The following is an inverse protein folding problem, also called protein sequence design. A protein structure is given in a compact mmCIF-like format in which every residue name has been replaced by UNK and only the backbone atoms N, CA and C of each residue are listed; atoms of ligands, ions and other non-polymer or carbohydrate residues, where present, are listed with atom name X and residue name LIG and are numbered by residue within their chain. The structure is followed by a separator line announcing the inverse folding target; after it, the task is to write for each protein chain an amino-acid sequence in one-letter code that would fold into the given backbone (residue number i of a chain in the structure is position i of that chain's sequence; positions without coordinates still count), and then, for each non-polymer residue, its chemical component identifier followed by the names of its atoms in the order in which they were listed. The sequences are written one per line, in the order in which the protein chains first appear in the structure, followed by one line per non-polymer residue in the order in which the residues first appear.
data_IF_275626366155
#
_entry.id   IF_275626366155
#
_cell.length_a   1.000
_cell.length_b   1.000
_cell.length_c   1.000
_cell.angle_alpha   90.00
_cell.angle_beta   90.00
_cell.angle_gamma   90.00
#
_symmetry.space_group_name_H-M   'P 1'
#
loop_
_entity.id
_entity.type
_entity.pdbx_description
1 polymer ?
#
# COMPACT_ATOMS: atom_id res chain seq x y z
N UNK A 1 20.89 -47.24 -8.09
CA UNK A 1 19.37 -46.86 -6.93
C UNK A 1 20.03 -45.58 -6.75
N UNK A 2 18.69 -44.54 -7.04
CA UNK A 2 18.94 -43.13 -6.64
C UNK A 2 17.74 -43.12 -5.23
N UNK A 3 18.88 -43.03 -4.47
CA UNK A 3 17.45 -43.27 -3.00
C UNK A 3 16.63 -42.14 -2.76
N UNK A 4 15.59 -43.25 -1.96
CA UNK A 4 14.32 -42.47 -1.92
C UNK A 4 14.50 -40.72 -0.78
N UNK A 5 15.51 -41.03 -0.62
CA UNK A 5 15.71 -39.78 0.53
C UNK A 5 16.22 -38.24 0.13
N UNK A 6 16.50 -38.61 -1.29
CA UNK A 6 16.85 -37.09 -2.00
C UNK A 6 15.59 -36.74 -2.25
N UNK A 7 14.31 -37.24 -2.56
CA UNK A 7 13.25 -37.05 -2.92
C UNK A 7 12.17 -36.40 -1.59
N UNK A 8 12.91 -37.04 -0.57
CA UNK A 8 12.03 -36.51 0.74
C UNK A 8 12.53 -34.85 1.36
N UNK A 9 13.32 -34.42 0.64
CA UNK A 9 13.16 -32.80 1.19
C UNK A 9 12.21 -32.55 0.22
N UNK A 10 10.94 -32.81 0.63
CA UNK A 10 9.54 -31.94 -0.09
C UNK A 10 10.16 -30.57 0.58
N UNK A 11 10.70 -29.60 -0.10
CA UNK A 11 10.77 -28.33 0.06
C UNK A 11 9.61 -27.55 0.75
N UNK A 12 9.41 -27.62 2.04
CA UNK A 12 8.48 -26.74 2.92
C UNK A 12 8.89 -25.64 2.59
N UNK A 13 7.84 -24.73 2.04
CA UNK A 13 8.48 -23.46 1.91
C UNK A 13 8.29 -22.85 3.37
N UNK A 14 9.46 -21.91 3.54
CA UNK A 14 9.43 -21.19 4.87
C UNK A 14 8.73 -20.08 4.89
N UNK A 15 7.70 -19.95 6.12
CA UNK A 15 6.74 -18.71 6.09
C UNK A 15 7.37 -17.40 5.64
N UNK A 16 6.22 -16.76 5.65
CA UNK A 16 6.68 -15.12 5.78
C UNK A 16 7.22 -15.17 7.06
N UNK A 17 8.21 -14.02 7.31
CA UNK A 17 8.47 -13.66 8.86
C UNK A 17 9.05 -11.83 9.13
N UNK A 18 8.44 -11.02 9.91
CA UNK A 18 8.25 -9.84 9.93
C UNK A 18 10.53 -9.37 9.71
N UNK A 19 10.73 -8.71 8.39
CA UNK A 19 12.36 -8.19 8.39
C UNK A 19 12.55 -9.30 7.74
N UNK A 20 12.05 -10.11 7.63
CA UNK A 20 12.67 -10.74 5.99
C UNK A 20 13.06 -9.88 5.02
N UNK A 21 13.89 -9.99 3.95
CA UNK A 21 14.40 -9.35 3.16
C UNK A 21 14.50 -10.53 1.56
N UNK A 22 13.31 -10.19 0.59
CA UNK A 22 13.12 -10.50 -0.51
C UNK A 22 12.52 -10.01 -1.40
N UNK A 23 13.12 -10.85 -2.55
CA UNK A 23 12.50 -10.74 -4.25
C UNK A 23 10.99 -10.30 -3.64
N UNK A 24 10.50 -9.46 -4.78
CA UNK A 24 9.28 -9.47 -4.78
C UNK A 24 8.38 -10.89 -4.87
N UNK A 25 9.29 -11.82 -6.22
CA UNK A 25 9.40 -12.85 -6.51
C UNK A 25 9.07 -13.98 -5.71
N UNK A 26 10.24 -14.09 -4.81
CA UNK A 26 10.00 -15.14 -3.36
C UNK A 26 9.13 -14.87 -2.50
N UNK A 27 8.77 -13.21 -2.25
CA UNK A 27 7.56 -12.73 -1.28
C UNK A 27 6.73 -13.56 -2.09
N UNK A 28 5.95 -13.25 -2.80
CA UNK A 28 4.87 -13.43 -3.73
C UNK A 28 4.70 -15.12 -3.71
N UNK A 29 5.74 -15.96 -3.75
CA UNK A 29 5.94 -17.49 -3.40
C UNK A 29 5.77 -18.41 -2.58
N UNK A 30 6.25 -17.68 -1.55
CA UNK A 30 6.06 -17.89 -0.07
C UNK A 30 4.78 -17.13 0.43
N UNK A 31 3.93 -15.92 0.34
CA UNK A 31 2.74 -15.49 0.59
C UNK A 31 1.33 -16.82 -0.22
N UNK A 32 1.57 -17.19 -1.13
CA UNK A 32 0.80 -17.79 -1.78
C UNK A 32 0.71 -19.34 -1.54
N UNK A 33 2.23 -19.90 -0.45
CA UNK A 33 1.94 -21.11 0.59
C UNK A 33 1.48 -20.68 1.79
N UNK A 34 0.87 -19.38 2.07
CA UNK A 34 0.25 -19.35 3.35
C UNK A 34 -1.37 -19.02 3.29
N UNK A 35 -2.31 -19.81 2.91
CA UNK A 35 -3.16 -19.43 2.46
C UNK A 35 -4.38 -18.70 4.02
N UNK A 36 -3.72 -18.67 4.98
CA UNK A 36 -4.69 -18.44 6.37
C UNK A 36 -3.73 -17.29 6.91
N UNK A 37 -2.63 -16.56 6.40
CA UNK A 37 -2.27 -15.35 6.28
C UNK A 37 -2.97 -14.24 6.13
N UNK A 38 -3.57 -12.91 6.73
CA UNK A 38 -4.19 -12.32 6.26
C UNK A 38 -3.89 -11.19 5.43
N UNK A 39 -2.82 -10.53 6.12
CA UNK A 39 -2.30 -9.47 5.36
C UNK A 39 -0.64 -9.40 5.55
N UNK A 40 -0.04 -9.51 4.21
CA UNK A 40 1.95 -9.30 4.43
C UNK A 40 2.09 -8.27 3.41
N UNK A 41 3.14 -7.12 3.24
CA UNK A 41 3.07 -6.30 2.64
C UNK A 41 5.01 -6.92 2.49
N UNK A 42 5.38 -6.60 1.15
CA UNK A 42 6.60 -6.19 1.01
C UNK A 42 6.61 -4.71 0.47
N UNK A 43 7.95 -4.72 1.18
CA UNK A 43 8.59 -2.73 1.45
C UNK A 43 9.80 -2.63 1.22
N UNK A 44 10.57 -1.95 0.29
CA UNK A 44 12.04 -2.08 0.00
C UNK A 44 12.52 -2.90 -0.12
N UNK A 45 12.06 -4.40 -0.37
CA UNK A 45 12.36 -5.71 0.00
C UNK A 45 12.46 -6.31 1.53
N UNK A 46 11.63 -5.26 2.29
CA UNK A 46 11.25 -6.26 3.75
C UNK A 46 9.79 -6.41 3.93
N UNK A 47 10.27 -7.74 4.16
CA UNK A 47 8.50 -8.13 4.64
C UNK A 47 8.14 -7.49 5.70
N UNK A 48 6.62 -6.83 5.90
CA UNK A 48 6.05 -6.61 7.17
C UNK A 48 4.91 -8.12 7.16
N UNK A 49 4.49 -8.53 8.34
CA UNK A 49 3.23 -9.12 8.47
C UNK A 49 1.96 -8.35 9.42
N UNK A 50 1.06 -8.21 8.37
CA UNK A 50 0.48 -6.99 9.57
C UNK A 50 -0.08 -7.98 10.95
N UNK A 51 -0.80 -7.16 11.81
CA UNK A 51 -1.18 -7.68 13.36
C UNK A 51 -2.46 -7.47 13.11
N UNK A 52 -3.39 -8.12 13.93
CA UNK A 52 -4.72 -7.84 13.89
C UNK A 52 -5.47 -6.75 14.36
N UNK A 53 -6.32 -6.09 13.25
CA UNK A 53 -6.92 -4.64 13.42
C UNK A 53 -8.08 -4.69 14.06
N UNK A 54 -7.58 -3.60 15.15
CA UNK A 54 -9.08 -2.90 16.44
C UNK A 54 -10.12 -2.18 16.26
N UNK A 55 -11.09 -2.73 16.33
CA UNK A 55 -12.57 -1.85 16.45
C UNK A 55 -12.37 -0.91 16.15
N UNK A 56 -12.12 0.23 16.77
CA UNK A 56 -12.24 1.43 17.89
C UNK A 56 -11.18 2.19 16.80
N UNK A 57 -9.33 1.76 16.81
CA UNK A 57 -8.85 2.26 16.20
C UNK A 57 -8.38 2.12 15.12
N UNK A 58 -9.16 1.45 13.90
CA UNK A 58 -8.46 0.97 13.20
C UNK A 58 -9.85 0.91 12.36
N UNK A 59 -10.42 -0.22 12.91
CA UNK A 59 -12.23 -1.01 11.60
C UNK A 59 -13.14 0.56 11.44
N UNK A 60 -13.55 1.21 12.35
CA UNK A 60 -14.11 2.23 12.49
C UNK A 60 -14.02 3.36 11.40
N UNK A 61 -12.70 4.11 11.57
CA UNK A 61 -12.14 4.86 10.91
C UNK A 61 -11.88 4.40 9.60
N UNK A 62 -11.74 2.65 9.32
CA UNK A 62 -11.66 2.06 7.54
C UNK A 62 -12.92 2.44 6.96
N UNK A 63 -13.88 1.81 7.65
CA UNK A 63 -15.48 1.80 7.26
C UNK A 63 -15.45 3.56 7.11
N UNK A 64 -14.89 4.56 7.61
CA UNK A 64 -15.32 5.57 7.21
C UNK A 64 -14.68 6.11 5.89
N UNK A 65 -13.60 5.96 6.05
CA UNK A 65 -12.71 5.66 4.29
C UNK A 65 -13.97 5.16 3.55
N UNK A 66 -13.90 3.78 3.40
CA UNK A 66 -14.13 2.75 2.08
C UNK A 66 -15.38 3.68 2.12
N UNK A 67 -16.30 4.38 2.99
CA UNK A 67 -17.74 4.86 2.80
C UNK A 67 -17.63 6.08 1.73
N UNK A 68 -16.75 7.18 1.97
CA UNK A 68 -16.19 8.27 1.41
C UNK A 68 -15.69 8.02 0.30
N UNK A 69 -14.89 6.96 0.24
CA UNK A 69 -14.63 6.93 -1.53
C UNK A 69 -15.53 5.85 -2.38
N UNK A 70 -16.25 5.29 -1.77
CA UNK A 70 -17.10 4.51 -2.52
C UNK A 70 -18.42 5.12 -2.98
N UNK A 71 -18.78 6.35 -2.42
CA UNK A 71 -19.71 7.44 -2.44
C UNK A 71 -18.96 8.56 -3.38
N UNK A 72 -17.66 8.78 -3.34
CA UNK A 72 -17.24 9.44 -4.41
C UNK A 72 -17.27 8.71 -5.57
N UNK A 73 -16.78 7.51 -6.19
CA UNK A 73 -17.07 6.30 -7.17
C UNK A 73 -18.41 6.31 -7.63
N UNK A 74 -19.26 6.64 -7.10
CA UNK A 74 -21.02 6.42 -7.19
C UNK A 74 -21.12 7.89 -7.89
N UNK A 75 -20.21 8.82 -7.47
CA UNK A 75 -21.16 10.34 -8.28
C UNK A 75 -19.81 10.73 -9.29
N UNK A 76 -18.70 9.53 -9.58
CA UNK A 76 -17.53 10.17 -10.25
C UNK A 76 -17.36 8.86 -11.29
N UNK A 77 -17.79 9.05 -12.51
CA UNK A 77 -17.14 8.34 -13.98
C UNK A 77 -15.97 7.70 -14.22
N UNK A 78 -15.68 6.46 -14.03
CA UNK A 78 -14.00 6.48 -14.62
C UNK A 78 -13.10 6.41 -13.38
N UNK A 79 -13.57 5.78 -12.57
CA UNK A 79 -12.80 6.04 -11.24
C UNK A 79 -13.59 4.55 -10.39
N UNK A 80 -12.34 3.82 -9.48
CA UNK A 80 -12.61 2.81 -8.83
C UNK A 80 -12.11 2.55 -7.36
N UNK A 81 -12.77 2.14 -6.23
CA UNK A 81 -12.13 2.23 -5.27
C UNK A 81 -11.98 0.38 -4.70
N UNK A 82 -10.83 0.47 -4.02
CA UNK A 82 -10.36 -0.67 -3.93
C UNK A 82 -9.74 -0.83 -2.52
N UNK A 83 -10.61 -2.01 -1.63
CA UNK A 83 -10.17 -2.09 -0.26
C UNK A 83 -9.05 -3.14 -0.08
N UNK A 84 -7.92 -2.84 0.63
CA UNK A 84 -7.38 -4.01 1.04
C UNK A 84 -6.71 -5.06 0.27
N UNK A 85 -6.63 -4.38 -0.99
CA UNK A 85 -6.10 -4.89 -2.25
C UNK A 85 -3.86 -4.99 -2.56
N UNK A 86 -4.03 -6.31 -2.71
CA UNK A 86 -2.29 -6.00 -3.36
C UNK A 86 -1.86 -5.03 -4.76
N UNK A 87 -1.07 -4.21 -4.34
CA UNK A 87 -0.31 -3.08 -5.40
C UNK A 87 0.75 -3.47 -5.82
N UNK A 88 1.62 -4.27 -6.83
CA UNK A 88 3.12 -4.29 -7.27
C UNK A 88 3.19 -2.86 -7.82
N UNK A 89 3.80 -1.99 -6.84
CA UNK A 89 4.15 -0.35 -7.66
C UNK A 89 5.67 -0.31 -8.20
N UNK A 90 6.72 -1.46 -7.76
CA UNK A 90 7.83 -2.01 -8.15
C UNK A 90 8.62 -3.20 -8.43
N UNK A 91 9.36 -3.40 -8.73
CA UNK A 91 10.43 -5.11 -8.42
C UNK A 91 10.54 -5.27 -6.91
N UNK A 92 10.18 -4.27 -5.73
CA UNK A 92 10.96 -4.02 -4.50
C UNK A 92 10.21 -3.87 -3.55
N UNK A 93 8.65 -3.37 -4.03
CA UNK A 93 7.57 -2.93 -3.27
C UNK A 93 6.00 -3.64 -3.72
N UNK A 94 5.71 -4.24 -3.05
CA UNK A 94 4.18 -4.89 -3.15
C UNK A 94 3.98 -4.41 -1.92
N UNK A 95 3.02 -2.75 -1.21
CA UNK A 95 1.73 -2.65 -0.23
C UNK A 95 0.83 -3.29 -0.63
N UNK A 96 -0.18 -3.34 0.63
CA UNK A 96 -1.81 -4.10 0.85
C UNK A 96 -2.39 -2.47 1.47
N UNK A 97 -2.67 -0.75 0.72
CA UNK A 97 -3.06 -0.46 1.36
C UNK A 97 -4.22 -0.53 1.90
N UNK A 98 -4.76 0.24 3.40
CA UNK A 98 -6.16 0.24 3.65
C UNK A 98 -6.82 0.62 3.10
N UNK A 99 -6.68 1.33 1.50
CA UNK A 99 -8.02 2.42 0.88
C UNK A 99 -6.90 2.71 -0.02
N UNK A 100 -7.36 2.17 -1.82
CA UNK A 100 -7.37 3.25 -2.84
C UNK A 100 -7.92 3.47 -3.27
N UNK A 101 -7.87 4.92 -4.31
CA UNK A 101 -8.99 5.14 -5.34
C UNK A 101 -7.34 5.18 -6.48
N UNK A 102 -8.42 4.52 -7.74
CA UNK A 102 -7.41 4.53 -9.29
C UNK A 102 -8.76 5.30 -9.73
N UNK A 103 -7.99 5.53 -11.51
CA UNK A 103 -8.45 5.99 -12.48
C UNK A 103 -8.99 4.91 -13.75
N UNK A 104 -9.77 4.67 -14.01
CA UNK A 104 -9.95 2.83 -14.79
C UNK A 104 -9.33 3.03 -15.72
N UNK A 105 -9.32 4.14 -16.44
CA UNK A 105 -8.68 4.01 -18.20
C UNK A 105 -7.99 5.10 -17.89
N UNK A 106 -6.82 5.62 -18.59
CA UNK A 106 -5.99 6.61 -18.61
C UNK A 106 -5.08 7.02 -17.49
N UNK A 107 -5.12 6.38 -16.36
CA UNK A 107 -4.59 6.49 -14.73
C UNK A 107 -3.23 5.83 -15.13
N UNK A 108 -2.81 5.88 -13.89
CA UNK A 108 -1.20 5.29 -13.82
C UNK A 108 -0.82 4.05 -12.82
N UNK A 109 -2.00 3.54 -13.14
CA UNK A 109 -2.15 1.82 -12.70
C UNK A 109 -3.24 0.82 -13.66
N UNK A 110 -3.05 -0.20 -13.54
CA UNK A 110 -3.60 -0.96 -14.36
C UNK A 110 -3.90 -2.58 -13.58
N UNK A 111 -5.41 -3.19 -13.62
CA UNK A 111 -5.87 -4.21 -13.39
C UNK A 111 -4.99 -5.24 -14.42
N UNK A 112 -4.21 -6.53 -13.62
CA UNK A 112 -3.54 -7.56 -14.38
C UNK A 112 -4.20 -8.87 -14.46
N UNK A 113 -3.88 -9.02 -15.58
CA UNK A 113 -4.76 -10.69 -15.55
C UNK A 113 -4.69 -11.28 -14.61
N UNK A 114 -4.20 -11.53 -13.17
CA UNK A 114 -3.98 -12.10 -12.50
C UNK A 114 -4.48 -11.19 -11.19
N UNK A 115 -5.49 -10.39 -11.57
CA UNK A 115 -6.65 -9.63 -10.80
C UNK A 115 -5.61 -8.59 -9.76
N UNK A 116 -4.72 -8.64 -10.09
CA UNK A 116 -3.72 -7.37 -8.95
C UNK A 116 -3.52 -5.95 -9.40
N UNK A 117 -3.23 -4.71 -8.65
CA UNK A 117 -2.71 -3.79 -9.40
C UNK A 117 -1.61 -3.27 -9.60
N UNK A 118 -1.04 -2.78 -10.64
CA UNK A 118 0.61 -2.54 -11.03
C UNK A 118 0.19 -1.35 -11.64
N UNK A 119 1.16 -0.44 -11.28
CA UNK A 119 1.69 0.76 -11.11
C UNK A 119 0.75 1.39 -10.12
N UNK A 120 1.20 2.94 -10.18
CA UNK A 120 0.91 3.69 -8.83
C UNK A 120 -0.64 4.32 -9.10
N UNK A 121 -1.83 3.88 -7.96
CA UNK A 121 -2.96 4.06 -8.15
C UNK A 121 -2.76 6.23 -7.58
N UNK A 122 -3.79 6.58 -7.94
CA UNK A 122 -3.81 8.46 -7.71
C UNK A 122 -4.24 8.27 -6.40
N UNK A 123 -4.87 7.80 -5.26
CA UNK A 123 -4.89 8.20 -4.54
C UNK A 123 -4.41 6.58 -3.56
N UNK A 124 -3.54 6.92 -2.71
CA UNK A 124 -3.81 5.83 -1.13
C UNK A 124 -4.00 6.42 0.11
N UNK A 125 -4.83 5.72 1.14
CA UNK A 125 -5.26 6.20 2.33
C UNK A 125 -4.78 4.55 3.31
N UNK A 126 -4.13 5.51 4.13
CA UNK A 126 -4.30 4.39 5.11
C UNK A 126 -3.98 4.64 6.76
N UNK A 127 -4.27 4.57 7.80
CA UNK A 127 -4.81 3.88 8.77
C UNK A 127 -4.11 3.53 10.23
N UNK A 128 -3.62 4.81 10.62
CA UNK A 128 -2.53 4.87 11.43
C UNK A 128 -2.74 5.20 12.89
N UNK A 129 -3.06 3.67 13.62
CA UNK A 129 -3.88 3.39 15.04
C UNK A 129 -2.14 3.77 15.95
N UNK A 130 -0.90 2.86 15.54
CA UNK A 130 0.30 2.61 16.10
C UNK A 130 1.40 2.96 15.26
N UNK A 131 1.45 2.31 13.85
CA UNK A 131 2.24 2.12 12.64
C UNK A 131 2.32 3.51 11.99
N UNK A 132 2.07 5.43 12.61
CA UNK A 132 2.61 5.97 12.16
C UNK A 132 4.10 6.59 12.11
N UNK A 133 4.91 5.99 12.61
CA UNK A 133 6.36 5.86 12.34
C UNK A 133 6.85 5.59 10.72
N UNK A 134 6.16 4.14 10.46
CA UNK A 134 6.50 3.57 9.24
C UNK A 134 5.70 4.47 8.15
N UNK A 135 3.77 4.39 8.74
CA UNK A 135 3.65 4.62 7.30
C UNK A 135 3.33 6.07 6.74
N UNK A 136 4.18 7.15 7.83
CA UNK A 136 4.59 8.28 7.45
C UNK A 136 5.94 8.79 6.71
N UNK A 137 6.80 7.58 6.76
CA UNK A 137 8.45 7.74 6.62
C UNK A 137 8.68 6.86 5.23
N UNK A 138 8.71 5.75 5.50
CA UNK A 138 9.03 4.74 4.83
C UNK A 138 8.09 4.33 3.49
N UNK A 139 6.73 3.95 3.61
CA UNK A 139 5.83 4.11 2.54
C UNK A 139 5.73 5.24 2.09
N UNK A 140 5.78 6.32 2.42
CA UNK A 140 5.45 7.83 2.15
C UNK A 140 6.92 7.58 0.97
N UNK A 141 7.76 7.38 1.56
CA UNK A 141 9.07 7.18 0.36
C UNK A 141 8.98 6.77 -1.28
N UNK A 142 8.53 5.76 -0.52
CA UNK A 142 8.10 4.59 -1.72
C UNK A 142 7.02 5.13 -2.83
N UNK A 143 5.77 5.28 -2.05
CA UNK A 143 4.85 5.82 -2.81
C UNK A 143 5.08 7.05 -3.65
N UNK A 144 5.91 8.05 -3.07
CA UNK A 144 6.30 9.34 -3.55
C UNK A 144 7.30 8.95 -4.94
N UNK A 145 7.70 7.98 -4.86
CA UNK A 145 9.07 7.72 -6.00
C UNK A 145 8.24 6.99 -7.22
N UNK A 146 7.30 5.84 -6.52
CA UNK A 146 6.86 5.51 -7.39
C UNK A 146 5.62 6.44 -7.58
N UNK A 147 5.67 7.89 -7.70
CA UNK A 147 4.17 8.91 -8.60
C UNK A 147 3.26 8.60 -7.87
N UNK A 148 2.48 7.83 -6.76
CA UNK A 148 1.40 8.30 -6.30
C UNK A 148 1.24 9.74 -5.72
N UNK A 149 0.05 9.73 -6.57
CA UNK A 149 -0.05 11.89 -6.56
C UNK A 149 -0.93 12.06 -5.13
N UNK A 150 -1.51 11.85 -4.75
CA UNK A 150 -2.25 11.43 -3.32
C UNK A 150 -1.85 11.30 -2.10
N UNK A 151 -1.55 11.02 -0.98
CA UNK A 151 -1.54 9.70 -0.60
C UNK A 151 -1.57 10.66 1.31
N UNK A 152 -2.78 9.62 1.90
CA UNK A 152 -3.52 10.38 3.25
C UNK A 152 -3.52 9.17 4.37
N UNK A 153 -2.72 9.87 5.27
CA UNK A 153 -2.50 9.35 6.44
C UNK A 153 -3.40 9.40 7.45
N UNK A 154 -5.04 8.83 7.85
CA UNK A 154 -5.80 9.02 9.11
C UNK A 154 -4.73 8.46 10.26
N UNK A 155 -4.15 9.52 11.42
CA UNK A 155 -4.06 9.41 12.04
C UNK A 155 -4.71 9.53 13.29
N UNK A 156 -5.45 8.13 14.08
CA UNK A 156 -6.23 7.49 14.89
C UNK A 156 -5.29 7.11 16.41
N UNK A 157 -5.35 8.86 16.88
CA UNK A 157 -4.64 9.07 18.67
C UNK A 157 -6.21 8.84 19.25
N UNK A 158 -5.72 7.52 20.34
CA UNK A 158 -6.81 7.82 21.62
C UNK A 158 -7.38 9.55 22.09
N UNK A 159 -8.25 10.09 21.58
CA UNK A 159 -8.69 11.10 21.85
C UNK A 159 -7.66 12.47 22.02
N UNK A 160 -7.31 12.99 21.75
CA UNK A 160 -6.37 14.68 21.42
C UNK A 160 -5.14 14.65 20.57
N UNK A 161 -5.87 15.02 19.03
CA UNK A 161 -4.86 15.90 17.82
C UNK A 161 -5.12 15.96 16.83
N UNK A 162 -4.96 16.64 15.88
CA UNK A 162 -5.49 16.92 14.36
C UNK A 162 -4.98 15.93 13.25
N UNK A 163 -5.55 15.96 12.44
CA UNK A 163 -5.55 15.79 11.15
C UNK A 163 -4.52 16.58 10.19
N UNK A 164 -3.36 15.46 9.35
CA UNK A 164 -2.58 16.29 8.82
C UNK A 164 -2.68 15.48 7.16
N UNK A 165 -2.56 16.79 6.11
CA UNK A 165 -2.98 16.55 5.08
C UNK A 165 -1.77 16.93 4.03
N UNK A 166 -0.88 16.48 3.31
CA UNK A 166 0.03 16.54 2.70
C UNK A 166 0.08 16.24 0.84
N UNK A 167 -0.04 17.55 0.15
CA UNK A 167 -0.48 17.84 -0.66
C UNK A 167 0.71 18.21 -1.16
N UNK A 168 1.12 17.94 -2.91
CA UNK A 168 2.11 18.22 -3.85
C UNK A 168 2.12 19.61 -3.99
N UNK A 169 2.77 20.57 -4.00
CA UNK A 169 2.88 21.65 -4.23
C UNK A 169 2.76 21.89 -6.21
N UNK A 170 1.92 22.52 -6.55
CA UNK A 170 1.69 22.56 -8.08
C UNK A 170 2.75 22.89 -8.82
N UNK A 171 3.95 23.25 -9.53
CA UNK A 171 5.05 23.93 -9.80
C UNK A 171 3.97 24.81 -11.23
N UNK A 172 4.10 25.87 -10.12
CA UNK A 172 3.89 27.52 -10.82
C UNK A 172 4.93 27.95 -11.36
N UNK A 173 5.05 28.05 -12.75
CA UNK A 173 5.92 28.32 -14.12
C UNK A 173 6.59 29.95 -13.18
N UNK A 174 8.03 30.15 -13.15
CA UNK A 174 8.85 31.18 -12.89
C UNK A 174 8.04 32.36 -13.30
N UNK A 175 8.87 33.20 -12.57
CA UNK A 175 8.63 34.94 -12.32
C UNK A 175 9.72 35.23 -11.62
N UNK A 176 11.01 35.26 -12.71
CA UNK A 176 12.42 35.83 -12.46
C UNK A 176 11.83 36.72 -11.11
N UNK A 177 13.17 37.45 -9.86
CA UNK A 177 12.96 38.48 -9.26
C UNK A 177 14.20 39.36 -10.12
N UNK A 178 12.83 40.52 -10.00
CA UNK A 178 13.78 42.00 -10.31
C UNK A 178 14.12 42.30 -9.31
N UNK A 179 15.13 42.96 -8.87
CA UNK A 179 15.65 43.64 -7.53
C UNK A 179 15.60 45.35 -7.99
N UNK A 180 15.44 45.92 -7.08
CA UNK A 180 15.79 47.63 -6.40
C UNK A 180 14.72 48.48 -7.09
N UNK A 181 14.65 49.14 -6.16
CA UNK A 181 13.89 50.83 -5.52
C UNK A 181 12.26 50.87 -6.10
#
# INVERSE_FOLDING_TARGET
MISADTTSQLLTIPPLENGDKLTRAEFERRYHAMPNLKKAELIERVVYVASPVRAKTHGKPHSRIMTWLGTYEAATLGVETLDNTTVRLDADNEPQPDALLRIEQGGQSSITEDDYVEGAPELIVEIAASSASYDLHEKLKVYRRNQVQEYLVWRVYNILSKNCIKKRPLNSGGASPLSSY
#
